data_IF_167621933423
#
_entry.id   IF_167621933423
#
_cell.length_a   1.000
_cell.length_b   1.000
_cell.length_c   1.000
_cell.angle_alpha   90.00
_cell.angle_beta   90.00
_cell.angle_gamma   90.00
#
_symmetry.space_group_name_H-M   'P 1'
#
loop_
_entity.id
_entity.type
_entity.pdbx_description
1 polymer ?
#
# COMPACT_ATOMS: atom_id res chain seq x y z
N UNK A 1 -27.64 27.07 14.69
CA UNK A 1 -26.91 26.17 12.58
C UNK A 1 -27.85 25.71 12.37
N UNK A 2 -27.51 25.72 10.70
CA UNK A 2 -28.43 24.93 10.16
C UNK A 2 -28.01 23.79 10.34
N UNK A 3 -29.01 22.20 10.23
CA UNK A 3 -28.60 21.29 10.73
C UNK A 3 -27.86 20.76 8.80
N UNK A 4 -27.07 19.38 9.01
CA UNK A 4 -25.96 19.28 7.78
C UNK A 4 -26.85 18.31 7.31
N UNK A 5 -26.62 18.25 5.53
CA UNK A 5 -27.67 17.80 4.71
C UNK A 5 -26.67 16.73 4.09
N UNK A 6 -26.10 15.66 4.22
CA UNK A 6 -25.12 15.54 3.14
C UNK A 6 -25.79 15.27 2.00
N UNK A 7 -24.62 15.64 0.56
CA UNK A 7 -24.72 15.74 -0.66
C UNK A 7 -23.69 15.59 -1.19
N UNK A 8 -23.49 14.23 -2.19
CA UNK A 8 -22.23 13.68 -2.72
C UNK A 8 -21.88 14.09 -3.69
N UNK A 9 -22.64 15.58 -4.53
CA UNK A 9 -22.37 15.61 -5.65
C UNK A 9 -21.08 16.70 -5.17
N UNK A 10 -20.58 16.96 -3.77
CA UNK A 10 -19.64 18.15 -3.74
C UNK A 10 -18.56 17.35 -3.79
N UNK A 11 -18.40 16.02 -3.78
CA UNK A 11 -17.49 15.07 -3.76
C UNK A 11 -17.17 15.02 -5.52
N UNK A 12 -18.35 14.56 -6.12
CA UNK A 12 -18.24 14.03 -7.20
C UNK A 12 -17.85 15.88 -8.33
N UNK A 13 -18.31 17.07 -7.87
CA UNK A 13 -17.78 18.47 -8.58
C UNK A 13 -16.18 18.43 -8.17
N UNK A 14 -15.92 18.10 -6.91
CA UNK A 14 -14.33 18.29 -6.60
C UNK A 14 -13.61 17.20 -7.48
N UNK A 15 -13.96 15.77 -7.64
CA UNK A 15 -13.16 15.03 -8.15
C UNK A 15 -12.98 15.06 -9.72
N UNK A 16 -13.79 16.00 -10.29
CA UNK A 16 -13.76 16.36 -11.59
C UNK A 16 -13.20 17.43 -11.74
N UNK A 17 -12.78 18.42 -10.69
CA UNK A 17 -12.08 19.59 -10.67
C UNK A 17 -13.35 20.93 -11.13
N UNK A 18 -14.30 20.87 -10.47
CA UNK A 18 -15.07 21.77 -10.62
C UNK A 18 -15.28 22.11 -9.24
N UNK A 19 -15.54 23.33 -8.53
CA UNK A 19 -15.76 23.85 -7.29
C UNK A 19 -17.25 23.69 -6.86
N UNK A 20 -17.02 23.12 -5.60
CA UNK A 20 -18.45 22.81 -5.82
C UNK A 20 -19.25 23.69 -4.06
N UNK A 21 -20.41 23.24 -3.84
CA UNK A 21 -21.41 24.46 -3.53
C UNK A 21 -21.02 24.60 -2.23
N UNK A 22 -19.96 23.51 -1.11
CA UNK A 22 -18.99 23.50 0.00
C UNK A 22 -17.90 22.59 -0.04
N UNK A 23 -16.77 23.16 0.34
CA UNK A 23 -15.86 21.79 0.60
C UNK A 23 -16.31 20.38 1.06
N UNK A 24 -15.84 19.53 0.26
CA UNK A 24 -16.44 18.07 0.77
C UNK A 24 -15.24 17.74 1.45
N UNK A 25 -15.26 17.17 2.73
CA UNK A 25 -14.33 16.20 3.42
C UNK A 25 -14.04 15.10 2.92
N UNK A 26 -12.97 14.15 2.94
CA UNK A 26 -12.69 13.31 2.43
C UNK A 26 -11.38 12.34 2.68
N UNK A 27 -11.38 11.89 3.48
CA UNK A 27 -10.13 10.90 4.42
C UNK A 27 -10.62 9.17 3.19
N UNK A 28 -9.77 8.86 3.11
CA UNK A 28 -9.13 8.00 2.03
C UNK A 28 -9.65 6.27 2.95
N UNK A 29 -9.91 6.40 4.09
CA UNK A 29 -10.08 5.45 5.53
C UNK A 29 -10.12 5.71 6.57
N UNK A 30 -11.12 5.81 7.60
CA UNK A 30 -10.71 6.24 8.89
C UNK A 30 -11.18 4.92 9.74
N UNK A 31 -10.26 4.50 10.61
CA UNK A 31 -10.25 3.12 11.19
C UNK A 31 -10.76 2.80 12.11
N UNK A 32 -11.53 1.98 12.15
CA UNK A 32 -12.30 1.31 13.25
C UNK A 32 -12.07 1.60 14.71
N UNK A 33 -10.79 0.89 15.03
CA UNK A 33 -10.72 1.57 16.47
C UNK A 33 -10.80 2.81 16.33
N UNK A 34 -10.56 4.08 15.97
CA UNK A 34 -10.42 5.39 16.06
C UNK A 34 -11.99 5.37 16.23
N UNK A 35 -12.76 4.88 15.44
CA UNK A 35 -14.08 5.62 15.35
C UNK A 35 -15.00 4.68 17.28
N UNK A 36 -14.33 3.41 17.28
CA UNK A 36 -14.82 2.97 18.59
C UNK A 36 -14.54 3.35 19.82
N UNK A 37 -13.29 4.53 19.27
CA UNK A 37 -12.57 5.38 21.08
C UNK A 37 -13.47 6.54 20.67
N UNK A 38 -13.90 6.89 19.85
CA UNK A 38 -14.91 8.12 19.56
C UNK A 38 -15.86 7.74 20.34
N UNK A 39 -16.94 6.80 19.96
CA UNK A 39 -17.93 6.42 19.98
C UNK A 39 -18.47 5.93 21.51
N UNK A 40 -17.18 5.40 22.28
CA UNK A 40 -17.06 4.71 23.44
C UNK A 40 -17.57 3.33 23.44
N UNK A 41 -17.61 2.49 22.28
CA UNK A 41 -17.93 1.73 22.28
C UNK A 41 -17.06 0.93 20.89
N UNK A 42 -17.02 -0.52 21.24
CA UNK A 42 -16.38 -1.26 20.63
C UNK A 42 -16.96 -1.85 19.41
N UNK A 43 -16.97 -1.26 18.30
CA UNK A 43 -17.62 -1.37 16.94
C UNK A 43 -17.15 -3.09 16.18
N UNK A 44 -15.73 -3.48 16.57
CA UNK A 44 -14.89 -4.40 16.02
C UNK A 44 -15.42 -5.54 16.29
N UNK A 45 -16.38 -5.56 17.65
CA UNK A 45 -16.88 -6.97 18.04
C UNK A 45 -18.00 -7.06 17.29
N UNK A 46 -18.90 -6.22 16.23
CA UNK A 46 -20.25 -6.32 15.58
C UNK A 46 -19.65 -6.79 14.67
N UNK A 47 -18.41 -6.26 14.11
CA UNK A 47 -17.76 -7.20 12.81
C UNK A 47 -17.37 -7.90 12.72
N UNK A 48 -16.83 -9.03 13.82
CA UNK A 48 -16.25 -10.32 14.38
C UNK A 48 -17.38 -10.96 14.79
N UNK A 49 -18.77 -10.38 15.43
CA UNK A 49 -19.64 -11.62 15.18
C UNK A 49 -20.43 -11.71 14.08
N UNK A 50 -20.23 -11.16 13.23
CA UNK A 50 -20.60 -11.39 11.16
C UNK A 50 -22.07 -11.67 11.31
N UNK A 51 -22.71 -11.57 11.81
CA UNK A 51 -24.34 -11.45 11.87
C UNK A 51 -24.76 -10.17 11.29
N UNK A 52 -25.68 -10.16 10.31
CA UNK A 52 -26.29 -9.23 9.27
C UNK A 52 -26.29 -8.23 10.05
N UNK A 53 -26.90 -8.74 11.32
CA UNK A 53 -27.56 -7.30 12.53
C UNK A 53 -26.71 -6.54 13.17
N UNK A 54 -25.28 -7.51 13.27
CA UNK A 54 -24.13 -6.78 14.29
C UNK A 54 -23.48 -5.81 12.97
N UNK A 55 -23.44 -6.40 11.52
CA UNK A 55 -22.66 -5.50 10.63
C UNK A 55 -23.80 -4.46 10.04
N UNK A 56 -24.54 -4.64 10.26
CA UNK A 56 -26.37 -3.48 9.82
C UNK A 56 -25.68 -2.29 10.78
N UNK A 57 -25.28 -2.65 12.10
CA UNK A 57 -25.58 -1.92 13.21
C UNK A 57 -24.26 -1.20 13.37
N UNK A 58 -22.68 -1.96 12.77
CA UNK A 58 -21.70 -1.33 12.46
C UNK A 58 -21.80 -0.19 11.79
N UNK A 59 -22.51 -0.73 10.30
CA UNK A 59 -22.71 0.48 8.81
C UNK A 59 -23.71 1.63 9.92
N UNK A 60 -24.82 1.51 10.32
CA UNK A 60 -25.34 2.83 11.27
C UNK A 60 -24.60 2.94 12.09
N UNK A 61 -23.62 2.82 12.86
CA UNK A 61 -22.90 3.38 13.69
C UNK A 61 -21.84 3.91 12.85
N UNK A 62 -20.81 3.78 12.13
CA UNK A 62 -20.09 4.25 11.47
C UNK A 62 -20.66 5.29 10.11
N UNK A 63 -21.51 5.07 9.50
CA UNK A 63 -22.30 5.75 8.46
C UNK A 63 -22.21 7.46 9.15
N UNK A 64 -23.22 7.36 10.35
CA UNK A 64 -23.85 8.09 11.97
C UNK A 64 -22.63 9.27 12.20
N UNK A 65 -21.24 8.16 12.61
CA UNK A 65 -19.96 9.46 12.71
C UNK A 65 -19.43 10.27 11.12
N UNK A 66 -20.00 9.74 10.46
CA UNK A 66 -19.02 10.31 9.18
C UNK A 66 -19.96 11.41 8.84
N UNK A 67 -21.61 11.42 9.02
CA UNK A 67 -22.60 12.48 8.77
C UNK A 67 -22.62 13.55 10.06
N UNK A 68 -22.24 13.05 11.37
CA UNK A 68 -22.21 13.90 12.40
C UNK A 68 -20.56 14.89 12.16
N UNK A 69 -19.72 14.43 11.66
CA UNK A 69 -18.31 14.92 11.38
C UNK A 69 -18.88 15.44 10.09
N UNK A 70 -19.84 15.80 9.29
CA UNK A 70 -20.05 16.52 8.27
C UNK A 70 -19.53 16.14 6.90
N UNK A 71 -19.64 14.93 6.49
CA UNK A 71 -18.84 13.89 5.04
C UNK A 71 -19.96 14.21 4.47
N UNK A 72 -19.97 14.17 3.40
CA UNK A 72 -21.24 14.19 2.14
C UNK A 72 -21.10 12.85 1.47
N UNK A 73 -20.07 12.10 2.02
CA UNK A 73 -19.91 10.62 1.32
C UNK A 73 -18.82 9.33 2.54
N UNK A 74 -19.03 8.14 2.39
CA UNK A 74 -18.74 7.36 3.44
C UNK A 74 -17.84 6.71 2.47
N UNK A 75 -15.95 6.57 3.18
CA UNK A 75 -15.16 5.70 2.22
C UNK A 75 -15.05 4.11 2.50
N UNK A 76 -14.88 3.43 2.02
CA UNK A 76 -15.41 1.88 2.44
C UNK A 76 -15.23 1.28 1.15
N UNK A 77 -14.21 0.05 1.38
CA UNK A 77 -13.38 -0.96 0.74
C UNK A 77 -13.76 -2.43 1.27
N UNK A 78 -14.01 -3.21 0.49
CA UNK A 78 -13.74 -4.70 0.70
C UNK A 78 -12.74 -5.55 -0.06
N UNK A 79 -11.26 -5.41 0.23
CA UNK A 79 -10.12 -5.71 -0.30
C UNK A 79 -10.46 -7.13 -0.93
N UNK A 80 -9.86 -6.86 -2.48
CA UNK A 80 -10.17 -8.27 -2.98
C UNK A 80 -9.06 -9.07 -2.74
N UNK A 81 -7.34 -9.63 -2.25
CA UNK A 81 -6.95 -9.36 -2.03
C UNK A 81 -7.11 -11.21 -1.81
N UNK A 82 -7.95 -10.85 -0.06
CA UNK A 82 -8.35 -12.16 0.63
C UNK A 82 -9.28 -13.30 0.09
N UNK A 83 -9.91 -12.70 -0.93
CA UNK A 83 -10.74 -13.15 -1.95
C UNK A 83 -10.40 -14.16 -2.97
N UNK A 84 -9.18 -13.49 -3.43
CA UNK A 84 -8.46 -14.32 -4.35
C UNK A 84 -7.68 -15.78 -3.79
N UNK A 85 -8.07 -17.28 -4.38
CA UNK A 85 -7.63 -18.42 -3.89
C UNK A 85 -6.21 -18.23 -3.79
N UNK A 86 -5.36 -18.91 -2.49
CA UNK A 86 -4.19 -18.83 -1.86
C UNK A 86 -3.18 -17.89 -2.07
N UNK A 87 -4.11 -16.00 -2.29
CA UNK A 87 -3.83 -15.33 -2.04
C UNK A 87 -2.93 -14.95 -0.25
N UNK A 88 -2.62 -13.85 0.01
CA UNK A 88 -1.48 -13.53 1.58
C UNK A 88 0.10 -13.44 1.09
N UNK A 89 0.56 -12.95 -0.23
CA UNK A 89 2.00 -12.89 0.18
C UNK A 89 2.32 -11.73 0.50
N UNK A 90 1.23 -10.35 -0.12
CA UNK A 90 1.37 -9.20 0.31
C UNK A 90 1.49 -8.67 1.73
N UNK A 91 -0.10 -8.80 2.12
CA UNK A 91 -0.42 -8.76 3.60
C UNK A 91 0.34 -9.72 4.47
N UNK A 92 -0.08 -11.40 4.29
CA UNK A 92 0.05 -12.69 5.09
C UNK A 92 1.66 -13.00 4.99
N UNK A 93 2.61 -12.50 4.10
CA UNK A 93 3.58 -12.89 3.77
C UNK A 93 4.02 -14.39 3.02
N UNK A 94 3.17 -14.81 3.14
CA UNK A 94 3.33 -16.64 2.30
C UNK A 94 3.93 -16.42 0.96
N UNK A 95 4.17 -17.48 0.83
CA UNK A 95 4.90 -17.93 -0.76
C UNK A 95 3.77 -17.65 -2.08
N UNK A 96 3.58 -17.37 -2.85
CA UNK A 96 2.48 -16.70 -4.09
C UNK A 96 2.51 -18.45 -4.55
N UNK A 97 1.30 -18.21 -4.88
CA UNK A 97 0.21 -19.66 -5.27
C UNK A 97 0.45 -19.95 -6.94
N UNK A 98 1.16 -18.94 -7.62
CA UNK A 98 1.38 -18.86 -8.96
C UNK A 98 3.19 -18.66 -8.91
N UNK A 99 3.76 -19.48 -9.75
CA UNK A 99 4.93 -19.78 -9.34
C UNK A 99 5.65 -19.66 -10.95
N UNK A 100 4.65 -20.70 -11.82
CA UNK A 100 5.04 -20.72 -12.76
C UNK A 100 4.14 -20.43 -14.08
N UNK A 101 4.47 -20.33 -15.64
CA UNK A 101 3.21 -20.28 -16.43
C UNK A 101 2.26 -21.28 -16.35
N UNK A 102 2.40 -22.69 -16.00
CA UNK A 102 1.52 -23.74 -15.42
C UNK A 102 0.40 -23.27 -14.42
N UNK A 103 1.26 -22.68 -13.21
CA UNK A 103 0.17 -22.41 -12.15
C UNK A 103 -0.63 -21.26 -12.63
N UNK A 104 -0.39 -20.37 -13.40
CA UNK A 104 -1.20 -19.15 -13.47
C UNK A 104 -2.08 -19.63 -14.79
N UNK A 105 -1.84 -20.76 -15.98
CA UNK A 105 -3.15 -21.32 -16.71
C UNK A 105 -4.09 -22.25 -16.17
N UNK A 106 -3.77 -22.54 -15.17
CA UNK A 106 -4.52 -23.18 -13.59
C UNK A 106 -5.01 -22.60 -13.60
N UNK A 107 -4.85 -21.38 -12.87
CA UNK A 107 -5.55 -20.33 -11.68
C UNK A 107 -6.59 -20.00 -12.14
N UNK A 108 -7.68 -20.11 -10.98
CA UNK A 108 -9.08 -19.71 -11.27
C UNK A 108 -9.59 -18.71 -11.82
N UNK A 109 -8.90 -17.95 -12.55
CA UNK A 109 -9.29 -16.29 -12.37
C UNK A 109 -11.20 -16.79 -12.94
N UNK A 110 -11.76 -17.12 -13.63
CA UNK A 110 -12.95 -17.02 -14.22
C UNK A 110 -14.29 -17.10 -12.80
N UNK A 111 -13.67 -17.36 -12.05
CA UNK A 111 -14.43 -17.55 -10.44
C UNK A 111 -14.24 -16.14 -9.97
N UNK A 112 -12.99 -15.39 -9.95
CA UNK A 112 -12.67 -14.17 -8.40
C UNK A 112 -13.84 -13.65 -8.62
N UNK A 113 -14.83 -13.10 -9.50
CA UNK A 113 -15.76 -12.29 -9.24
C UNK A 113 -16.84 -12.82 -8.70
N UNK A 114 -17.20 -14.15 -9.44
CA UNK A 114 -18.23 -14.62 -8.04
C UNK A 114 -18.05 -14.55 -6.57
N UNK A 115 -16.81 -15.24 -6.23
CA UNK A 115 -16.11 -14.69 -4.63
C UNK A 115 -15.67 -13.66 -4.32
N UNK A 116 -15.93 -12.77 -4.78
CA UNK A 116 -15.80 -11.51 -4.30
C UNK A 116 -17.58 -10.84 -3.99
N UNK A 117 -18.39 -11.13 -4.87
CA UNK A 117 -19.79 -11.09 -4.72
C UNK A 117 -20.31 -11.79 -3.20
N UNK A 118 -19.80 -13.02 -3.20
CA UNK A 118 -20.00 -14.05 -2.24
C UNK A 118 -19.35 -14.01 -0.81
N UNK A 119 -18.07 -13.23 -0.96
CA UNK A 119 -17.94 -12.74 0.39
C UNK A 119 -18.21 -10.96 0.55
N UNK A 120 -17.85 -10.05 -0.02
CA UNK A 120 -18.21 -8.88 0.11
C UNK A 120 -19.96 -8.36 -0.28
N UNK A 121 -20.54 -8.94 -0.55
CA UNK A 121 -22.04 -8.59 -1.52
C UNK A 121 -23.13 -8.22 -0.07
N UNK A 122 -23.10 -8.86 1.10
CA UNK A 122 -23.52 -8.89 2.64
C UNK A 122 -23.24 -7.14 2.71
N UNK A 123 -21.68 -6.67 2.97
CA UNK A 123 -21.34 -5.34 3.46
C UNK A 123 -21.79 -4.40 2.42
N UNK A 124 -21.64 -4.58 1.24
CA UNK A 124 -22.22 -3.19 0.51
C UNK A 124 -23.59 -3.05 0.50
N UNK A 125 -24.61 -4.02 0.47
CA UNK A 125 -25.71 -4.13 0.90
C UNK A 125 -26.27 -3.25 2.33
N UNK A 126 -25.77 -3.68 2.70
CA UNK A 126 -26.22 -3.46 4.31
C UNK A 126 -25.46 -1.89 4.65
N UNK A 127 -24.11 -1.51 3.86
CA UNK A 127 -23.77 -0.33 4.18
C UNK A 127 -24.69 0.69 3.27
N UNK A 128 -25.08 0.24 2.02
CA UNK A 128 -26.10 1.12 1.24
C UNK A 128 -27.45 1.20 2.25
N UNK A 129 -28.10 0.22 2.92
CA UNK A 129 -29.04 0.29 3.86
C UNK A 129 -29.11 1.47 5.05
N UNK A 130 -28.08 1.22 5.72
CA UNK A 130 -27.54 2.47 6.66
C UNK A 130 -26.73 3.61 6.15
N UNK A 131 -26.52 4.29 4.95
CA UNK A 131 -26.50 5.24 4.66
C UNK A 131 -27.57 6.30 4.84
N UNK A 132 -27.21 7.41 5.75
CA UNK A 132 -27.97 8.69 5.23
C UNK A 132 -28.66 9.45 4.12
N UNK A 133 -29.85 9.92 4.21
CA UNK A 133 -30.51 10.75 2.75
C UNK A 133 -29.36 11.15 2.51
N UNK A 134 -29.36 11.03 1.01
CA UNK A 134 -27.97 12.47 0.00
C UNK A 134 -26.05 12.05 0.31
N UNK A 135 -26.19 10.69 0.89
CA UNK A 135 -24.65 10.46 1.17
C UNK A 135 -24.68 9.40 0.22
N UNK A 136 -23.44 8.86 0.01
CA UNK A 136 -22.96 7.95 -0.94
C UNK A 136 -21.47 7.15 -0.75
N UNK A 137 -21.69 6.24 -0.90
CA UNK A 137 -20.22 5.59 -0.47
C UNK A 137 -19.04 5.60 -1.18
N UNK A 138 -17.74 5.92 -1.28
CA UNK A 138 -16.95 6.20 -2.02
C UNK A 138 -16.20 4.90 -1.93
N UNK A 139 -15.39 3.78 -2.84
CA UNK A 139 -14.46 2.58 -2.85
C UNK A 139 -15.07 1.35 -3.53
N UNK A 140 -14.85 0.55 -3.09
CA UNK A 140 -14.79 -1.15 -3.62
C UNK A 140 -14.36 -1.81 -3.48
N UNK A 141 -13.30 -2.59 -4.33
CA UNK A 141 -13.03 -3.54 -4.21
C UNK A 141 -11.65 -3.61 -3.79
N UNK A 142 -11.00 -2.74 -3.06
CA UNK A 142 -9.33 -2.41 -2.79
C UNK A 142 -8.39 -2.75 -3.60
N UNK A 143 -7.01 -2.87 -3.30
CA UNK A 143 -6.32 -3.47 -4.26
C UNK A 143 -6.05 -3.65 -5.48
N UNK A 144 -5.45 -2.77 -6.09
CA UNK A 144 -5.31 -2.35 -7.58
C UNK A 144 -4.46 -3.79 -8.14
N UNK A 145 -4.32 -3.87 -9.64
CA UNK A 145 -3.78 -5.22 -10.36
C UNK A 145 -2.55 -5.47 -10.07
N UNK A 146 -1.83 -4.18 -9.73
CA UNK A 146 -0.64 -4.48 -9.04
C UNK A 146 -0.47 -5.05 -7.31
N UNK A 147 -1.05 -4.85 -6.43
CA UNK A 147 -1.35 -5.82 -5.21
C UNK A 147 -2.03 -7.40 -5.63
N UNK A 148 -2.93 -7.25 -6.20
CA UNK A 148 -3.34 -8.50 -6.88
C UNK A 148 -2.31 -9.26 -7.38
N UNK A 149 -1.92 -8.72 -7.95
CA UNK A 149 -0.90 -9.67 -8.36
C UNK A 149 0.58 -10.38 -7.77
N UNK A 150 1.11 -8.98 -6.58
CA UNK A 150 1.81 -9.33 -5.72
C UNK A 150 0.98 -10.52 -4.44
N UNK A 151 0.01 -10.44 -4.92
CA UNK A 151 -0.58 -10.98 -3.93
C UNK A 151 -1.17 -12.46 -3.52
N UNK A 152 -0.87 -13.10 -5.08
CA UNK A 152 -0.88 -14.23 -5.79
C UNK A 152 0.36 -15.04 -6.26
N UNK A 153 1.04 -13.78 -6.86
CA UNK A 153 2.55 -14.60 -7.42
C UNK A 153 3.58 -14.59 -6.34
N UNK A 154 3.96 -13.61 -5.60
CA UNK A 154 4.28 -12.98 -4.54
C UNK A 154 5.65 -12.31 -5.61
N UNK A 155 6.80 -11.46 -4.95
CA UNK A 155 7.67 -11.28 -5.16
C UNK A 155 9.18 -11.61 -4.58
N UNK A 156 10.29 -12.22 -5.25
CA UNK A 156 11.46 -12.85 -4.70
C UNK A 156 12.36 -11.42 -4.49
N UNK A 157 12.10 -10.96 -5.02
CA UNK A 157 13.13 -9.42 -4.64
C UNK A 157 12.21 -7.94 -5.32
N UNK A 158 12.51 -6.92 -4.26
CA UNK A 158 12.30 -5.47 -5.26
C UNK A 158 13.71 -4.71 -5.69
N UNK A 159 13.38 -4.53 -7.02
CA UNK A 159 14.58 -3.14 -7.85
C UNK A 159 12.91 -1.59 -7.96
N UNK A 160 13.47 -0.60 -7.57
CA UNK A 160 14.71 -0.11 -7.72
C UNK A 160 14.33 1.11 -5.98
N UNK A 161 15.85 1.54 -5.52
CA UNK A 161 15.72 2.55 -4.16
C UNK A 161 16.14 3.77 -4.61
N UNK A 162 15.42 5.21 -3.78
CA UNK A 162 15.75 6.36 -4.04
C UNK A 162 15.62 7.10 -2.44
N UNK A 163 16.61 7.91 -1.97
CA UNK A 163 16.41 8.11 -0.27
C UNK A 163 15.20 9.53 -0.78
N UNK A 164 14.71 9.70 -1.80
CA UNK A 164 13.34 10.65 -1.59
C UNK A 164 11.98 9.71 -1.60
N UNK A 165 11.92 8.38 -1.54
CA UNK A 165 11.19 7.16 -1.19
C UNK A 165 11.37 6.71 0.01
N UNK A 166 12.74 6.61 0.20
CA UNK A 166 13.21 5.84 1.73
C UNK A 166 14.81 5.66 1.89
N UNK A 167 15.23 5.88 2.93
CA UNK A 167 16.28 5.54 2.91
C UNK A 167 16.83 4.03 2.61
N UNK A 168 17.98 3.22 2.19
CA UNK A 168 17.81 1.80 1.61
C UNK A 168 17.38 1.09 3.13
N UNK A 169 18.27 1.26 3.92
CA UNK A 169 18.45 0.38 5.53
C UNK A 169 16.30 0.52 5.69
N UNK A 170 15.61 1.32 5.82
CA UNK A 170 14.67 1.19 5.88
C UNK A 170 13.67 -0.12 5.44
N UNK A 171 13.94 -0.31 3.84
CA UNK A 171 13.73 -1.54 3.24
C UNK A 171 14.41 -3.15 3.73
N UNK A 172 15.75 -3.15 4.15
CA UNK A 172 16.37 -4.07 4.39
C UNK A 172 15.49 -4.25 5.75
N UNK A 173 15.26 -3.60 6.59
CA UNK A 173 15.26 -3.60 8.05
C UNK A 173 13.09 -4.45 7.65
N UNK A 174 12.86 -3.47 7.53
CA UNK A 174 11.44 -4.07 7.59
C UNK A 174 11.03 -5.05 6.45
N UNK A 175 11.73 -5.44 5.18
CA UNK A 175 11.76 -6.87 4.25
C UNK A 175 12.87 -7.55 3.89
N UNK A 176 13.98 -7.67 4.63
CA UNK A 176 15.19 -8.40 4.14
C UNK A 176 15.15 -9.72 4.91
N UNK A 177 14.36 -9.96 5.63
CA UNK A 177 14.03 -11.22 6.54
C UNK A 177 12.56 -12.00 5.06
N UNK A 178 12.26 -11.08 4.11
CA UNK A 178 10.83 -11.65 3.22
C UNK A 178 11.21 -11.62 1.93
N UNK A 179 11.83 -10.49 1.40
CA UNK A 179 12.14 -10.18 0.28
C UNK A 179 13.90 -10.04 -0.20
N UNK A 180 14.34 -10.42 -1.61
CA UNK A 180 15.70 -9.25 -1.82
C UNK A 180 15.37 -8.19 -2.10
N UNK A 181 16.61 -7.36 -1.43
CA UNK A 181 16.43 -5.86 -1.77
C UNK A 181 18.03 -5.48 -3.28
N UNK A 182 17.34 -4.79 -3.87
CA UNK A 182 18.29 -4.70 -4.99
C UNK A 182 18.07 -3.24 -5.12
N UNK A 183 19.54 -2.71 -5.07
CA UNK A 183 19.95 -0.83 -5.30
C UNK A 183 20.98 -0.41 -4.18
N UNK A 184 20.75 0.36 -3.28
CA UNK A 184 21.53 0.75 -2.71
C UNK A 184 21.39 2.52 -2.86
N UNK A 185 22.50 2.73 -3.85
CA UNK A 185 23.27 4.04 -3.14
C UNK A 185 22.22 5.11 -4.39
N UNK A 186 21.96 5.83 -3.76
CA UNK A 186 20.72 6.79 -4.43
C UNK A 186 21.52 7.91 -5.75
N UNK A 187 20.58 8.05 -6.84
CA UNK A 187 21.58 8.22 -8.25
C UNK A 187 22.24 10.02 -7.62
N UNK A 188 21.39 10.96 -7.36
CA UNK A 188 21.44 12.02 -6.69
C UNK A 188 23.32 12.15 -6.63
N UNK A 189 23.54 11.00 -5.56
CA UNK A 189 24.66 10.85 -4.50
C UNK A 189 26.05 10.50 -5.97
N UNK A 190 25.81 9.87 -6.53
CA UNK A 190 26.77 9.41 -8.05
C UNK A 190 26.92 10.72 -9.10
N UNK A 191 25.83 11.59 -9.31
CA UNK A 191 25.83 12.38 -9.79
C UNK A 191 26.24 13.75 -9.45
N UNK A 192 26.06 13.97 -8.32
CA UNK A 192 26.49 15.87 -7.72
C UNK A 192 27.73 15.15 -6.61
N UNK A 193 28.20 14.55 -6.19
CA UNK A 193 29.25 14.12 -5.13
C UNK A 193 30.52 14.20 -5.59
N UNK A 194 31.11 14.87 -4.75
CA UNK A 194 32.17 14.33 -4.83
C UNK A 194 32.80 12.60 -4.42
N UNK A 195 34.30 11.93 -5.27
CA UNK A 195 34.31 10.61 -4.84
C UNK A 195 34.49 10.38 -3.06
N UNK A 196 35.27 11.31 -2.42
CA UNK A 196 35.04 11.26 -1.15
C UNK A 196 33.77 11.02 -0.37
N UNK A 197 33.01 11.87 -0.78
CA UNK A 197 31.26 12.04 -0.39
C UNK A 197 30.68 10.34 -0.91
N UNK A 198 30.96 10.29 -2.23
CA UNK A 198 30.42 9.15 -2.75
C UNK A 198 30.90 8.07 -2.11
N UNK A 199 32.39 7.67 -1.71
CA UNK A 199 32.73 7.00 -0.77
C UNK A 199 32.15 6.46 0.69
N UNK A 200 32.31 7.81 0.51
CA UNK A 200 31.70 7.65 2.64
C UNK A 200 30.27 7.43 2.92
N UNK A 201 29.49 7.90 1.81
CA UNK A 201 27.90 7.64 1.95
C UNK A 201 27.76 6.14 1.32
N UNK A 202 28.57 5.63 0.56
CA UNK A 202 28.58 4.17 -0.24
C UNK A 202 29.07 3.00 1.46
N UNK A 203 29.76 3.58 2.13
CA UNK A 203 30.14 2.67 3.26
C UNK A 203 29.16 2.79 3.98
N UNK A 204 28.72 3.92 4.69
CA UNK A 204 27.71 4.08 5.35
C UNK A 204 26.02 3.29 5.48
N UNK A 205 26.06 3.31 4.39
CA UNK A 205 24.50 2.68 3.56
C UNK A 205 25.04 1.17 4.12
N UNK A 206 26.28 0.62 3.20
CA UNK A 206 26.58 -0.84 3.39
C UNK A 206 27.11 -1.34 4.74
N UNK A 207 27.31 -0.89 5.80
CA UNK A 207 27.40 -0.66 6.86
C UNK A 207 26.37 -1.11 7.87
N UNK A 208 25.36 -0.13 7.29
CA UNK A 208 23.80 -0.31 7.56
C UNK A 208 23.15 -1.67 7.25
N UNK A 209 23.19 -2.17 5.81
CA UNK A 209 22.36 -3.21 5.18
C UNK A 209 23.40 -4.31 5.30
N UNK A 210 24.71 -4.24 4.96
CA UNK A 210 25.70 -5.49 4.98
C UNK A 210 25.17 -6.82 5.87
N UNK A 211 24.51 -7.18 6.57
CA UNK A 211 24.10 -7.89 7.39
C UNK A 211 22.92 -8.25 7.77
N UNK A 212 21.85 -7.82 6.44
CA UNK A 212 20.60 -7.90 6.03
C UNK A 212 20.76 -9.61 4.99
N UNK A 213 19.94 -10.17 5.35
CA UNK A 213 20.03 -11.30 4.17
C UNK A 213 19.45 -10.50 2.79
N UNK A 214 19.37 -11.51 1.58
CA UNK A 214 19.06 -10.84 0.55
C UNK A 214 18.98 -9.72 0.03
N UNK A 215 20.46 -8.88 0.01
CA UNK A 215 20.84 -7.70 -0.72
C UNK A 215 21.59 -7.82 -1.56
N UNK A 216 21.10 -7.31 -2.91
CA UNK A 216 22.14 -6.92 -4.20
C UNK A 216 22.65 -5.59 -4.20
N UNK A 217 23.66 -5.44 -3.64
CA UNK A 217 24.20 -3.71 -3.66
C UNK A 217 24.49 -3.13 -4.82
N UNK A 218 24.12 -2.00 -5.51
CA UNK A 218 24.27 -1.16 -6.78
C UNK A 218 23.59 0.07 -6.98
N UNK A 219 23.83 0.92 -7.67
CA UNK A 219 22.64 2.14 -7.89
C UNK A 219 21.44 1.97 -7.57
N UNK A 220 21.04 2.97 -7.22
CA UNK A 220 19.42 2.77 -6.81
C UNK A 220 18.71 2.65 -7.76
N UNK A 221 19.27 2.97 -9.31
CA UNK A 221 18.43 3.00 -10.15
C UNK A 221 19.34 2.85 -11.45
N UNK A 222 18.78 2.61 -12.57
CA UNK A 222 19.64 2.61 -13.53
C UNK A 222 21.04 3.68 -14.08
N UNK A 223 21.96 2.80 -14.51
CA UNK A 223 23.22 4.10 -14.73
C UNK A 223 22.71 4.50 -16.33
N UNK A 224 22.02 5.70 -16.43
CA UNK A 224 22.06 6.24 -18.25
C UNK A 224 23.15 7.13 -18.14
N UNK A 225 23.21 7.63 -19.60
CA UNK A 225 24.77 8.48 -20.11
C UNK A 225 24.62 9.39 -19.76
N UNK A 226 23.97 10.35 -18.54
CA UNK A 226 24.57 11.67 -17.92
C UNK A 226 24.96 11.26 -16.47
N UNK A 227 25.34 10.23 -16.10
CA UNK A 227 25.36 9.50 -14.74
C UNK A 227 27.34 9.69 -15.09
N UNK A 228 28.25 10.76 -13.81
CA UNK A 228 29.25 10.64 -14.35
C UNK A 228 30.08 9.01 -14.08
N UNK A 229 31.12 9.04 -14.92
CA UNK A 229 31.91 7.18 -15.00
C UNK A 229 32.69 7.37 -13.74
N UNK A 230 32.63 8.67 -13.05
CA UNK A 230 33.89 9.12 -11.82
C UNK A 230 33.28 8.38 -10.54
N UNK A 231 31.92 9.15 -10.78
CA UNK A 231 30.78 8.72 -9.70
C UNK A 231 30.83 6.90 -9.67
N UNK A 232 30.41 7.06 -10.61
CA UNK A 232 29.81 5.13 -10.78
C UNK A 232 31.14 4.40 -10.38
N UNK A 233 32.38 4.59 -10.65
CA UNK A 233 33.62 3.93 -10.49
C UNK A 233 33.86 3.31 -8.95
N UNK A 234 33.63 5.13 -8.49
CA UNK A 234 33.94 5.32 -7.22
C UNK A 234 32.92 4.46 -5.95
N UNK A 235 32.04 4.32 -6.42
CA UNK A 235 31.12 3.28 -5.69
C UNK A 235 31.43 2.29 -5.78
N UNK A 236 31.62 1.84 -6.88
CA UNK A 236 32.38 0.29 -7.07
C UNK A 236 33.44 0.15 -6.20
N UNK A 237 33.95 0.81 -6.44
CA UNK A 237 35.47 0.92 -5.27
C UNK A 237 35.23 0.99 -4.63
N UNK A 238 34.93 1.27 -3.97
CA UNK A 238 33.92 1.60 -2.11
C UNK A 238 33.92 0.08 -1.82
N UNK A 239 32.32 0.12 -2.33
CA UNK A 239 31.80 -1.39 -2.37
C UNK A 239 32.90 -2.59 -2.75
N UNK A 240 33.62 -2.66 -3.34
CA UNK A 240 35.13 -3.82 -3.82
C UNK A 240 35.73 -3.69 -2.35
N UNK A 241 36.43 -2.66 -1.94
CA UNK A 241 37.34 -2.05 -0.09
C UNK A 241 36.34 -2.68 0.66
N UNK A 242 35.34 -2.37 0.71
CA UNK A 242 34.33 -2.67 2.10
C UNK A 242 34.37 -4.29 1.88
N UNK A 243 34.74 -5.25 1.04
CA UNK A 243 34.56 -6.66 1.15
C UNK A 243 35.59 -6.94 0.59
N UNK A 244 37.09 -6.32 1.16
CA UNK A 244 38.47 -6.65 1.46
C UNK A 244 38.75 -7.07 0.34
N UNK A 245 38.40 -6.70 -1.16
CA UNK A 245 38.65 -6.84 -2.40
C UNK A 245 39.46 -5.63 -2.76
N UNK A 246 40.94 -6.21 -3.16
CA UNK A 246 42.05 -5.36 -3.46
C UNK A 246 41.66 -4.53 -4.45
N UNK A 247 41.60 -2.80 -4.17
CA UNK A 247 41.17 -2.10 -5.31
C UNK A 247 41.79 -2.29 -6.86
#
# INVERSE_FOLDING_TARGET
>A
MSKFIPDYNNVLQAARNISPSRLPLYDHNIDEPFVSKYLGRDLGKLLADGTPESIAEYFRAYCGFCYEMGYDVVAFEYCIGPVMPGSGSLGGHRPGVIKNRNDFDNYPWEIIEDLFFEKSGIYFELLREKLPPGMKAIGGAGNGVFECVQDIAGIDAKHSNEDAIAPFEVWTKNYGDKIGNFGGIDMDVLCQNSSQEIRAYTFDVLEKTYQCGGVAFESGNSIPHYVPVEGYLEMNKAIREFRGEGA
#
